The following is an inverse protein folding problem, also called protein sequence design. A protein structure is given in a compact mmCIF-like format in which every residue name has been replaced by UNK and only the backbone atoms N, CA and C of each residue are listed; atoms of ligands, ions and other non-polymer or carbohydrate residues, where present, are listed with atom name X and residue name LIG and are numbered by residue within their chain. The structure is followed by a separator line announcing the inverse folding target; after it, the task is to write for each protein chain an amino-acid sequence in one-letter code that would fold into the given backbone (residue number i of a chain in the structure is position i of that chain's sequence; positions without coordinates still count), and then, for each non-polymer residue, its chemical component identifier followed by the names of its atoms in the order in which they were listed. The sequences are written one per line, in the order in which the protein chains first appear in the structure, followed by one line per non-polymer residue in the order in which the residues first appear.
data_IF_923472225036
#
_entry.id   IF_923472225036
#
_cell.length_a   1.000
_cell.length_b   1.000
_cell.length_c   1.000
_cell.angle_alpha   90.00
_cell.angle_beta   90.00
_cell.angle_gamma   90.00
#
_symmetry.space_group_name_H-M   'P 1'
#
loop_
_entity.id
_entity.type
_entity.pdbx_description
1 polymer ?
#
# COMPACT_ATOMS: atom_id res chain seq x y z
N UNK A 1 -39.95 -22.12 62.81
CA UNK A 1 -39.39 -21.64 61.50
C UNK A 1 -40.52 -21.11 60.23
N UNK A 2 -41.09 -20.24 60.85
CA UNK A 2 -41.63 -19.43 60.18
C UNK A 2 -41.54 -17.70 60.35
N UNK A 3 -40.82 -17.41 60.81
CA UNK A 3 -40.34 -15.49 60.72
C UNK A 3 -39.62 -15.37 60.06
N UNK A 4 -38.06 -15.86 59.82
CA UNK A 4 -37.36 -15.76 59.00
C UNK A 4 -37.46 -15.54 57.30
N UNK A 5 -38.65 -16.45 56.81
CA UNK A 5 -38.87 -16.12 55.09
C UNK A 5 -39.95 -14.88 55.18
N UNK A 6 -40.16 -14.29 55.98
CA UNK A 6 -40.84 -13.03 56.00
C UNK A 6 -39.89 -11.64 55.89
N UNK A 7 -38.78 -12.09 56.27
CA UNK A 7 -37.95 -10.73 56.39
C UNK A 7 -36.82 -10.83 54.93
N UNK A 8 -36.66 -11.78 54.45
CA UNK A 8 -35.79 -12.13 53.29
C UNK A 8 -36.37 -11.73 51.98
N UNK A 9 -37.81 -11.80 51.83
CA UNK A 9 -38.24 -11.10 50.65
C UNK A 9 -38.78 -9.80 50.65
N UNK A 10 -38.61 -9.22 52.37
CA UNK A 10 -39.27 -8.08 51.98
C UNK A 10 -37.56 -6.92 51.82
N UNK A 11 -36.83 -7.92 52.28
CA UNK A 11 -35.27 -7.20 51.77
C UNK A 11 -34.39 -7.26 50.36
N UNK A 12 -35.13 -8.37 49.98
CA UNK A 12 -34.80 -8.87 48.36
C UNK A 12 -35.44 -7.71 47.53
N UNK A 13 -37.00 -7.22 47.91
CA UNK A 13 -37.90 -5.98 47.70
C UNK A 13 -37.47 -5.02 47.45
N UNK A 14 -36.21 -4.56 48.22
CA UNK A 14 -36.24 -2.76 48.81
C UNK A 14 -34.39 -2.68 47.76
N UNK A 15 -33.95 -3.89 47.81
CA UNK A 15 -32.72 -4.40 46.85
C UNK A 15 -32.80 -4.13 45.50
N UNK A 16 -33.87 -4.50 44.86
CA UNK A 16 -34.77 -4.42 43.81
C UNK A 16 -35.28 -3.16 43.21
N UNK A 17 -35.64 -2.67 44.19
CA UNK A 17 -36.32 -1.47 43.93
C UNK A 17 -35.46 0.03 44.12
N UNK A 18 -34.02 -0.17 44.95
CA UNK A 18 -33.05 0.74 44.62
C UNK A 18 -32.10 1.34 43.12
N UNK A 19 -31.97 -0.55 42.46
CA UNK A 19 -31.10 -1.20 41.25
C UNK A 19 -32.57 0.09 39.55
N UNK A 20 -33.36 0.34 40.29
CA UNK A 20 -34.09 0.63 39.33
C UNK A 20 -34.30 2.21 39.42
N UNK A 21 -33.96 2.85 39.49
CA UNK A 21 -33.34 4.45 40.17
C UNK A 21 -31.91 5.29 39.40
N UNK A 22 -31.07 4.06 38.60
CA UNK A 22 -29.91 4.23 38.35
C UNK A 22 -29.71 3.96 36.98
N UNK A 23 -30.71 4.10 36.58
CA UNK A 23 -30.54 3.45 34.98
C UNK A 23 -31.74 4.49 33.78
N UNK A 24 -31.87 5.36 34.11
CA UNK A 24 -32.31 6.40 33.20
C UNK A 24 -31.84 7.53 33.40
N UNK A 25 -30.54 7.72 33.01
CA UNK A 25 -29.90 8.88 32.06
C UNK A 25 -30.67 8.42 30.71
N UNK A 26 -32.20 8.66 30.71
CA UNK A 26 -32.90 9.32 29.74
C UNK A 26 -31.97 9.43 28.35
N UNK A 27 -31.10 8.65 27.41
CA UNK A 27 -30.92 9.19 26.46
C UNK A 27 -31.66 10.96 26.19
N UNK A 28 -30.78 12.29 25.89
CA UNK A 28 -31.51 13.14 25.39
C UNK A 28 -32.17 13.06 24.43
N UNK A 29 -33.56 13.01 23.67
CA UNK A 29 -33.73 13.14 22.72
C UNK A 29 -32.98 13.51 21.46
N UNK A 30 -32.31 12.02 20.61
CA UNK A 30 -31.55 12.28 19.29
C UNK A 30 -31.78 13.48 18.58
N UNK A 31 -31.25 14.93 18.05
CA UNK A 31 -31.63 15.94 17.84
C UNK A 31 -32.42 15.07 16.24
N UNK A 32 -33.69 14.94 15.80
CA UNK A 32 -33.82 14.24 14.76
C UNK A 32 -33.88 15.49 13.86
N UNK A 33 -33.47 16.77 13.87
CA UNK A 33 -33.69 18.18 12.94
C UNK A 33 -32.44 16.97 11.79
N UNK A 34 -33.16 17.34 10.35
CA UNK A 34 -32.55 17.13 9.46
C UNK A 34 -30.99 18.04 9.85
N UNK A 35 -29.83 17.68 10.16
CA UNK A 35 -28.66 18.63 9.03
C UNK A 35 -28.45 19.14 8.40
N UNK A 36 -28.14 20.70 8.17
CA UNK A 36 -27.89 20.87 6.67
C UNK A 36 -27.55 19.93 5.90
N UNK A 37 -27.19 19.60 4.97
CA UNK A 37 -26.22 19.01 4.21
C UNK A 37 -24.90 19.25 3.84
N UNK A 38 -23.97 18.82 3.76
CA UNK A 38 -22.87 19.80 4.45
C UNK A 38 -22.29 20.63 2.82
N UNK A 39 -22.12 22.05 3.75
CA UNK A 39 -21.71 22.47 2.06
C UNK A 39 -20.52 21.92 1.30
N UNK A 40 -20.57 21.47 0.10
CA UNK A 40 -20.12 21.30 -0.91
C UNK A 40 -18.20 21.48 -0.44
N UNK A 41 -17.52 20.89 -0.45
CA UNK A 41 -16.23 21.31 -0.30
C UNK A 41 -15.92 21.94 -1.54
N UNK A 42 -15.46 23.01 -1.38
CA UNK A 42 -14.95 23.91 -2.72
C UNK A 42 -13.92 23.28 -3.44
N UNK A 43 -13.45 23.35 -4.70
CA UNK A 43 -12.18 23.01 -5.17
C UNK A 43 -11.46 24.31 -4.95
N UNK A 44 -9.78 23.95 -4.49
CA UNK A 44 -8.98 24.93 -4.11
C UNK A 44 -8.16 25.01 -5.44
N UNK A 45 -7.63 25.76 -5.56
CA UNK A 45 -6.93 26.82 -7.05
C UNK A 45 -5.43 27.21 -6.60
N UNK A 46 -4.22 26.38 -6.99
CA UNK A 46 -2.98 27.20 -6.59
C UNK A 46 -2.19 27.01 -7.75
N UNK A 47 -0.97 28.04 -7.57
CA UNK A 47 -0.20 27.73 -8.81
C UNK A 47 0.80 27.00 -8.17
N UNK A 48 1.15 25.52 -8.65
CA UNK A 48 2.42 24.97 -8.67
C UNK A 48 4.10 25.52 -8.67
N UNK A 49 4.55 25.46 -7.99
CA UNK A 49 5.72 26.51 -8.00
C UNK A 49 7.18 25.15 -8.54
N UNK A 50 7.23 24.17 -8.62
CA UNK A 50 7.67 22.98 -8.76
C UNK A 50 7.09 21.96 -9.61
N UNK A 51 7.75 21.54 -10.32
CA UNK A 51 6.84 19.77 -10.97
C UNK A 51 7.57 18.93 -9.83
N UNK A 52 6.92 17.66 -10.14
CA UNK A 52 7.02 16.02 -9.64
C UNK A 52 8.45 16.08 -9.36
N UNK A 53 9.28 15.93 -10.92
CA UNK A 53 10.17 16.06 -11.43
C UNK A 53 11.75 16.87 -10.73
N UNK A 54 11.38 17.98 -10.47
CA UNK A 54 12.15 19.00 -10.28
C UNK A 54 12.58 18.74 -8.79
N UNK A 55 10.92 18.31 -7.83
CA UNK A 55 11.01 17.98 -6.20
C UNK A 55 12.13 17.01 -5.77
N UNK A 56 11.30 15.84 -6.71
CA UNK A 56 12.52 14.37 -6.79
C UNK A 56 14.28 14.49 -6.98
N UNK A 57 13.93 15.37 -8.34
CA UNK A 57 15.57 15.78 -8.42
C UNK A 57 16.91 15.82 -7.09
N UNK A 58 15.94 16.48 -6.16
CA UNK A 58 17.09 16.86 -4.85
C UNK A 58 17.54 15.78 -3.66
N UNK A 59 16.66 14.28 -3.99
CA UNK A 59 16.98 13.57 -3.84
C UNK A 59 18.31 12.38 -4.38
N UNK A 60 19.04 12.78 -3.13
CA UNK A 60 20.65 12.54 -3.73
C UNK A 60 20.94 11.51 -2.78
N UNK A 61 19.99 10.38 -2.41
CA UNK A 61 20.41 9.10 -1.74
C UNK A 61 20.10 8.90 -0.41
N UNK A 62 19.82 10.43 0.29
CA UNK A 62 19.10 10.49 1.67
C UNK A 62 17.86 11.13 1.54
N UNK A 63 16.93 11.27 2.67
CA UNK A 63 15.77 11.42 2.56
C UNK A 63 16.27 13.05 3.04
N UNK A 64 15.24 14.69 2.90
CA UNK A 64 15.26 15.71 3.18
C UNK A 64 14.03 15.98 3.22
N UNK A 65 13.90 17.13 4.44
CA UNK A 65 12.32 18.10 4.92
C UNK A 65 12.80 18.97 4.25
N UNK A 66 11.77 19.58 3.08
CA UNK A 66 11.43 20.72 2.03
C UNK A 66 11.25 21.67 2.94
N UNK A 67 11.73 22.89 2.94
CA UNK A 67 11.93 24.30 3.59
C UNK A 67 13.15 24.51 4.43
N UNK A 68 13.63 22.81 5.44
CA UNK A 68 14.44 22.22 6.38
C UNK A 68 16.08 22.52 5.52
N UNK A 69 15.86 21.53 4.60
CA UNK A 69 17.32 20.71 4.32
C UNK A 69 17.56 21.50 3.13
N UNK A 70 16.64 21.67 2.38
CA UNK A 70 16.50 21.76 0.90
C UNK A 70 15.53 22.89 0.72
N UNK A 71 15.71 23.93 -0.47
CA UNK A 71 15.05 25.14 -0.71
C UNK A 71 14.52 25.59 0.32
N UNK A 72 15.15 25.82 1.18
CA UNK A 72 15.66 27.00 2.12
C UNK A 72 15.00 28.41 2.12
N UNK A 73 13.58 28.72 2.77
CA UNK A 73 13.21 30.15 2.36
C UNK A 73 12.58 30.45 0.88
N UNK A 74 12.08 29.29 0.51
CA UNK A 74 11.25 29.27 -1.13
C UNK A 74 9.92 28.17 -0.38
N UNK A 75 8.48 28.65 -1.38
CA UNK A 75 7.97 27.92 -1.26
C UNK A 75 7.35 26.90 -2.01
N UNK A 76 7.49 25.85 -1.83
CA UNK A 76 7.32 24.79 -2.59
C UNK A 76 5.69 23.98 -2.86
N UNK A 77 5.14 23.90 -3.86
CA UNK A 77 3.91 23.55 -4.12
C UNK A 77 4.56 22.76 -5.83
N UNK A 78 3.78 21.56 -5.59
CA UNK A 78 3.65 20.57 -6.34
C UNK A 78 1.82 20.26 -6.75
N UNK A 79 1.78 20.56 -7.72
CA UNK A 79 0.25 19.76 -8.28
C UNK A 79 0.39 18.55 -9.90
N UNK A 80 -0.66 17.74 -9.26
CA UNK A 80 -0.59 16.72 -10.03
C UNK A 80 -2.12 15.94 -10.18
N UNK A 81 -2.75 15.25 -11.33
CA UNK A 81 -3.62 14.48 -11.28
C UNK A 81 -3.81 13.26 -10.96
N UNK A 82 -4.55 13.23 -9.57
CA UNK A 82 -4.58 11.66 -8.70
C UNK A 82 -5.01 10.48 -10.04
N UNK A 83 -3.74 9.25 -9.73
CA UNK A 83 -3.64 8.33 -10.41
C UNK A 83 -4.26 7.19 -10.26
N UNK A 84 -4.38 6.80 -8.76
CA UNK A 84 -4.69 5.24 -8.18
C UNK A 84 -5.90 5.75 -7.69
N UNK A 85 -6.40 4.67 -6.83
CA UNK A 85 -7.64 4.62 -5.52
C UNK A 85 -7.19 3.44 -5.19
N UNK A 86 -7.49 3.86 -3.29
CA UNK A 86 -7.23 3.07 -2.96
C UNK A 86 -8.51 1.81 -2.40
N UNK A 87 -9.37 2.27 -2.86
CA UNK A 87 -10.86 1.27 -3.17
C UNK A 87 -10.62 0.21 -2.84
N UNK A 88 -9.95 -0.77 -4.08
CA UNK A 88 -9.36 -1.90 -4.09
C UNK A 88 -8.69 -2.65 -2.97
N UNK A 89 -7.85 -1.41 -2.42
CA UNK A 89 -7.22 -1.97 -1.11
C UNK A 89 -5.64 -2.00 -1.87
N UNK A 90 -5.22 -2.13 -3.14
CA UNK A 90 -4.05 -2.33 -3.24
C UNK A 90 -2.71 -1.18 -3.12
N UNK A 91 -3.47 -0.06 -3.27
CA UNK A 91 -2.72 0.92 -2.54
C UNK A 91 -3.41 1.37 -0.60
N UNK A 92 -2.35 1.42 0.35
CA UNK A 92 -2.76 1.30 1.36
C UNK A 92 -2.06 2.90 2.09
N UNK A 93 -3.28 3.95 2.15
CA UNK A 93 -3.62 4.76 2.98
C UNK A 93 -2.53 5.74 1.98
N UNK A 94 -2.59 6.10 0.87
CA UNK A 94 -1.59 6.75 0.10
C UNK A 94 -2.49 6.65 -1.68
N UNK A 95 -1.91 8.02 -2.41
CA UNK A 95 -2.24 8.03 -3.77
C UNK A 95 -0.81 8.18 -4.22
N UNK A 96 -0.65 8.49 -5.43
CA UNK A 96 -0.12 8.80 -6.78
C UNK A 96 -0.80 9.92 -7.73
N UNK A 97 0.01 10.86 -7.66
CA UNK A 97 -0.52 12.18 -8.41
C UNK A 97 0.76 12.00 -9.64
N UNK A 98 0.44 12.62 -10.91
CA UNK A 98 1.47 13.02 -11.82
C UNK A 98 1.02 14.19 -12.29
N UNK A 99 2.16 14.69 -12.92
CA UNK A 99 1.74 16.46 -13.42
C UNK A 99 2.36 16.40 -14.99
N UNK A 100 2.52 15.36 -15.88
CA UNK A 100 3.85 15.28 -16.93
C UNK A 100 5.20 15.34 -16.66
N UNK A 101 5.69 15.59 -15.94
CA UNK A 101 7.21 15.48 -15.72
C UNK A 101 7.28 14.30 -15.10
N UNK A 102 6.58 13.39 -14.38
CA UNK A 102 6.74 12.29 -13.58
C UNK A 102 5.09 11.80 -12.46
N UNK A 103 5.27 11.24 -11.47
CA UNK A 103 4.47 10.72 -10.53
C UNK A 103 5.38 10.63 -9.26
N UNK A 104 4.39 10.87 -8.02
CA UNK A 104 4.72 10.65 -6.95
C UNK A 104 3.64 10.22 -6.06
N UNK A 105 3.94 9.07 -4.88
CA UNK A 105 3.17 8.66 -3.96
C UNK A 105 2.85 9.82 -2.68
N UNK A 106 1.94 9.86 -2.39
CA UNK A 106 1.64 10.87 -1.13
C UNK A 106 1.53 10.13 -0.12
N UNK A 107 1.96 10.01 0.84
CA UNK A 107 1.69 9.54 2.36
C UNK A 107 0.31 9.91 3.26
N UNK A 108 -0.51 9.71 2.98
CA UNK A 108 -1.71 10.21 3.59
C UNK A 108 -2.02 9.75 5.09
N UNK A 109 -1.25 8.51 5.71
CA UNK A 109 -2.23 7.43 6.94
C UNK A 109 -3.56 7.76 6.77
N UNK A 110 -4.17 8.11 5.74
CA UNK A 110 -6.11 7.70 6.21
C UNK A 110 -6.61 6.41 5.31
N UNK A 111 -7.13 5.71 5.85
CA UNK A 111 -8.19 4.95 4.86
C UNK A 111 -9.37 5.48 4.11
N UNK A 112 -9.63 4.94 2.96
CA UNK A 112 -10.99 5.66 2.11
C UNK A 112 -10.50 6.73 1.32
N UNK A 113 -9.26 7.14 1.11
CA UNK A 113 -9.13 8.59 0.24
C UNK A 113 -9.85 8.33 -0.77
N UNK A 114 -10.29 7.52 -1.49
CA UNK A 114 -11.20 7.23 -2.75
C UNK A 114 -12.46 8.38 -2.50
N UNK A 115 -12.89 8.63 -1.61
CA UNK A 115 -13.77 9.68 -1.03
C UNK A 115 -13.35 10.78 -1.36
N UNK A 116 -11.73 11.51 -1.40
CA UNK A 116 -12.03 12.40 -1.11
C UNK A 116 -11.19 13.11 -1.81
N UNK A 117 -10.19 11.94 -2.80
CA UNK A 117 -9.45 12.24 -4.16
C UNK A 117 -9.71 10.73 -4.89
N UNK A 118 -10.33 11.43 -5.71
CA UNK A 118 -10.49 10.57 -6.86
C UNK A 118 -9.70 10.79 -7.87
N UNK A 119 -9.74 9.78 -8.96
CA UNK A 119 -8.91 9.72 -10.24
C UNK A 119 -8.94 10.62 -11.16
N UNK A 120 -8.34 11.31 -11.32
CA UNK A 120 -8.25 13.01 -12.24
C UNK A 120 -8.46 14.05 -11.62
N UNK A 121 -8.60 14.06 -10.35
CA UNK A 121 -9.06 14.92 -9.31
C UNK A 121 -7.76 15.44 -9.54
N UNK A 122 -7.27 17.47 -9.66
CA UNK A 122 -6.26 17.86 -9.40
C UNK A 122 -5.99 18.02 -7.79
N UNK A 123 -4.93 18.03 -7.44
CA UNK A 123 -4.30 17.76 -6.12
C UNK A 123 -3.26 18.73 -5.72
N UNK A 124 -2.80 19.51 -5.09
CA UNK A 124 -1.84 20.76 -4.72
C UNK A 124 -1.89 20.07 -3.24
N UNK A 125 0.18 19.64 -3.05
CA UNK A 125 0.72 19.61 -2.03
C UNK A 125 1.70 20.60 -1.51
N UNK A 126 1.55 21.44 -0.71
CA UNK A 126 2.37 22.36 0.20
C UNK A 126 3.49 21.67 1.01
N UNK A 127 4.23 21.43 -0.08
CA UNK A 127 5.85 20.38 0.71
C UNK A 127 7.07 20.76 1.63
N UNK A 128 6.54 22.26 1.61
CA UNK A 128 7.47 22.57 3.06
C UNK A 128 7.10 22.06 4.40
N UNK A 129 8.07 21.76 4.66
CA UNK A 129 7.82 20.70 6.57
C UNK A 129 7.34 19.54 6.43
N UNK A 130 7.67 18.73 5.21
CA UNK A 130 7.44 17.10 4.82
C UNK A 130 8.44 16.79 3.85
N UNK A 131 8.72 15.67 4.74
CA UNK A 131 10.20 15.05 4.13
C UNK A 131 9.75 14.60 2.48
N UNK A 132 10.51 14.46 2.22
CA UNK A 132 11.13 13.68 0.15
C UNK A 132 12.05 12.42 0.79
N UNK A 133 11.74 11.23 0.36
CA UNK A 133 12.35 9.74 0.58
C UNK A 133 11.93 9.07 -0.78
N UNK A 134 12.69 8.03 -0.81
CA UNK A 134 12.84 6.98 -1.86
C UNK A 134 12.20 5.50 -1.45
N UNK A 135 11.43 5.05 -1.97
CA UNK A 135 11.08 3.48 -0.94
C UNK A 135 11.81 2.80 -2.14
N UNK A 136 12.58 1.62 -1.44
CA UNK A 136 13.78 0.83 -2.32
C UNK A 136 14.46 1.18 -2.71
N UNK A 137 15.15 2.12 -2.15
CA UNK A 137 16.45 2.75 -2.31
C UNK A 137 17.24 1.98 -1.87
N UNK A 138 18.29 1.53 -2.78
CA UNK A 138 19.83 0.60 -1.93
C UNK A 138 20.84 0.72 -2.52
N UNK A 139 21.76 1.32 -1.52
CA UNK A 139 23.68 0.87 -2.39
C UNK A 139 23.79 -0.32 -2.80
N UNK A 140 24.83 -0.26 -3.72
CA UNK A 140 25.66 -1.51 -3.83
C UNK A 140 25.31 -2.37 -4.75
N UNK A 141 26.28 -3.26 -5.37
CA UNK A 141 25.71 -4.68 -6.81
C UNK A 141 24.73 -5.06 -6.54
N UNK A 142 23.86 -5.17 -5.58
CA UNK A 142 22.42 -5.18 -5.36
C UNK A 142 21.17 -4.04 -5.12
N UNK A 143 21.75 -3.47 -4.96
CA UNK A 143 20.90 -2.30 -4.92
C UNK A 143 20.37 -1.32 -6.19
N UNK A 144 19.66 -0.43 -5.83
CA UNK A 144 19.41 0.71 -6.95
C UNK A 144 18.29 1.56 -6.72
N UNK A 145 17.83 2.27 -7.48
CA UNK A 145 16.45 3.55 -7.00
C UNK A 145 15.46 2.35 -7.03
N UNK A 146 14.58 3.69 -6.23
CA UNK A 146 13.49 3.09 -6.01
C UNK A 146 12.24 4.42 -6.21
N UNK A 147 11.05 3.92 -5.31
CA UNK A 147 10.09 4.59 -5.57
C UNK A 147 10.08 6.61 -5.10
N UNK A 148 10.46 7.60 -5.38
CA UNK A 148 10.16 8.78 -4.47
C UNK A 148 8.79 8.86 -4.23
N UNK A 149 8.47 9.43 -2.77
CA UNK A 149 7.52 9.58 -2.36
C UNK A 149 7.64 10.65 -1.58
N UNK A 150 6.75 11.21 -0.71
CA UNK A 150 6.75 12.37 -0.22
C UNK A 150 5.65 12.32 1.23
N UNK A 151 5.89 12.62 2.34
CA UNK A 151 5.04 12.30 3.45
C UNK A 151 5.89 12.88 4.62
N UNK A 152 5.78 12.06 6.10
CA UNK A 152 5.87 13.56 7.03
C UNK A 152 7.34 12.58 7.21
N UNK A 153 8.41 13.31 8.07
CA UNK A 153 9.69 12.46 8.58
C UNK A 153 9.57 11.15 9.42
N UNK A 154 10.08 10.01 9.33
CA UNK A 154 10.22 8.58 10.06
C UNK A 154 11.07 9.02 11.40
N UNK A 155 10.02 9.44 12.46
CA UNK A 155 10.66 9.76 13.68
C UNK A 155 11.93 8.39 14.14
N UNK A 156 11.64 7.18 13.30
CA UNK A 156 12.16 5.97 13.97
C UNK A 156 13.25 5.69 13.43
N UNK A 157 13.81 6.42 11.92
CA UNK A 157 14.43 5.99 10.96
C UNK A 157 14.42 4.68 10.30
N UNK A 158 13.34 4.35 10.89
CA UNK A 158 13.45 3.02 9.98
C UNK A 158 13.06 2.88 8.71
N UNK A 159 12.50 4.30 7.87
CA UNK A 159 11.84 4.07 6.75
C UNK A 159 12.17 5.82 6.39
N UNK A 160 12.38 5.53 5.22
CA UNK A 160 13.11 7.31 4.96
C UNK A 160 11.62 8.52 5.05
N UNK A 161 10.23 8.18 5.00
CA UNK A 161 9.05 8.78 5.43
C UNK A 161 8.05 8.13 5.96
N UNK A 162 7.83 9.07 6.64
CA UNK A 162 6.01 8.15 7.32
C UNK A 162 5.05 9.08 6.66
N UNK A 163 3.81 8.60 7.07
CA UNK A 163 2.36 9.03 6.74
C UNK A 163 2.45 10.54 7.25
N UNK A 164 1.56 11.35 6.84
CA UNK A 164 0.56 12.40 7.21
C UNK A 164 -0.29 12.28 8.99
N UNK A 165 -1.00 11.10 8.46
CA UNK A 165 -1.25 10.44 9.78
C UNK A 165 -2.72 11.12 10.37
N UNK A 166 -2.66 12.79 10.88
CA UNK A 166 -3.33 13.51 11.06
C UNK A 166 -4.02 14.45 10.13
N UNK A 167 -5.27 13.90 10.23
CA UNK A 167 -5.89 15.44 9.42
C UNK A 167 -5.88 16.52 9.56
N UNK A 168 -5.12 17.49 10.54
CA UNK A 168 -4.67 18.82 10.58
C UNK A 168 -3.33 18.98 9.69
N UNK A 169 -2.46 17.90 9.47
CA UNK A 169 -1.30 17.87 8.94
C UNK A 169 -1.67 17.36 7.31
N UNK A 170 -2.97 16.65 7.09
CA UNK A 170 -3.35 16.41 5.85
C UNK A 170 -4.14 18.36 5.33
N UNK A 171 -4.90 18.68 6.74
CA UNK A 171 -5.52 19.83 5.65
C UNK A 171 -4.68 20.88 5.46
N UNK A 172 -3.25 21.46 5.97
CA UNK A 172 -2.34 21.97 5.88
C UNK A 172 -1.40 21.72 4.62
N UNK A 173 -1.55 20.97 4.06
CA UNK A 173 -0.78 20.15 3.60
C UNK A 173 -1.33 20.04 1.82
N UNK A 174 -2.37 18.99 1.76
CA UNK A 174 -3.07 18.46 0.77
C UNK A 174 -4.15 18.84 0.38
N UNK A 175 -4.59 19.71 -1.03
CA UNK A 175 -5.56 20.49 -1.00
C UNK A 175 -6.34 19.84 -2.52
N UNK A 176 -7.81 19.26 -2.09
CA UNK A 176 -7.94 19.04 -3.29
C UNK A 176 -8.39 20.06 -4.42
N UNK A 177 -8.09 19.82 -5.68
CA UNK A 177 -8.63 20.67 -6.76
C UNK A 177 -9.56 20.28 -7.26
N UNK A 178 -9.87 21.08 -8.62
CA UNK A 178 -11.22 20.44 -9.46
C UNK A 178 -10.84 19.15 -9.86
N UNK A 179 -12.02 18.72 -9.64
CA UNK A 179 -12.44 17.03 -10.20
C UNK A 179 -11.82 16.95 -11.86
N UNK A 180 -11.20 16.49 -12.49
CA UNK A 180 -11.00 16.16 -13.89
C UNK A 180 -11.93 14.87 -14.45
N UNK A 181 -11.33 14.58 -15.67
CA UNK A 181 -11.79 13.62 -16.13
C UNK A 181 -10.27 12.18 -15.16
N UNK A 182 -10.21 11.26 -15.70
CA UNK A 182 -9.61 10.32 -15.23
C UNK A 182 -8.16 10.39 -16.47
N UNK A 183 -7.27 10.02 -15.32
CA UNK A 183 -5.77 10.08 -15.96
C UNK A 183 -5.64 8.82 -17.38
N UNK A 184 -5.53 9.14 -18.54
CA UNK A 184 -5.60 8.47 -19.53
C UNK A 184 -4.46 7.66 -19.21
N UNK A 185 -3.87 6.31 -19.30
CA UNK A 185 -2.94 5.67 -19.12
C UNK A 185 -1.75 5.20 -20.32
N UNK A 186 -0.58 5.89 -20.10
CA UNK A 186 0.79 5.82 -21.65
C UNK A 186 1.14 4.53 -21.39
N UNK A 187 0.87 3.95 -23.00
CA UNK A 187 1.00 2.00 -23.01
C UNK A 187 2.62 2.74 -23.58
N UNK A 188 3.24 1.79 -22.63
CA UNK A 188 4.94 1.75 -22.53
C UNK A 188 5.16 0.97 -23.86
N UNK A 189 6.43 0.85 -24.42
CA UNK A 189 7.55 -0.42 -25.17
C UNK A 189 8.90 -0.70 -24.45
N UNK A 190 9.65 -1.50 -24.67
CA UNK A 190 10.63 -2.17 -23.95
C UNK A 190 11.72 -1.04 -23.68
N UNK A 191 11.84 -0.40 -24.73
CA UNK A 191 12.95 0.99 -24.61
C UNK A 191 12.69 2.18 -23.85
N UNK A 192 11.20 2.54 -23.39
CA UNK A 192 10.89 3.27 -22.11
C UNK A 192 10.68 2.70 -20.74
N UNK A 193 11.21 1.50 -20.50
CA UNK A 193 11.30 0.90 -19.04
C UNK A 193 12.25 1.15 -18.61
N UNK A 194 12.30 1.99 -17.04
CA UNK A 194 13.32 2.15 -16.26
C UNK A 194 14.72 1.19 -16.27
N UNK A 195 15.69 1.91 -16.19
CA UNK A 195 16.84 0.84 -16.03
C UNK A 195 17.61 0.90 -14.69
N UNK A 196 18.13 0.72 -13.55
CA UNK A 196 18.41 0.26 -12.37
C UNK A 196 18.58 1.44 -11.62
N UNK A 197 19.10 2.35 -12.13
CA UNK A 197 19.19 3.73 -11.59
C UNK A 197 18.32 4.85 -12.24
N UNK A 198 17.47 4.73 -13.06
CA UNK A 198 16.82 5.73 -13.61
C UNK A 198 16.20 6.15 -12.54
N UNK A 199 15.56 7.74 -12.90
CA UNK A 199 15.19 9.25 -11.70
C UNK A 199 13.89 9.75 -13.20
N UNK A 200 13.06 9.77 -12.61
CA UNK A 200 11.98 11.13 -13.19
C UNK A 200 12.91 12.28 -14.22
N UNK A 201 14.09 12.20 -14.36
CA UNK A 201 15.20 12.92 -14.87
C UNK A 201 15.08 11.86 -16.83
N UNK A 202 15.31 10.83 -16.54
CA UNK A 202 15.54 9.78 -17.72
C UNK A 202 14.22 9.05 -17.64
N UNK A 203 13.52 9.38 -16.89
CA UNK A 203 12.40 7.71 -17.35
C UNK A 203 11.24 8.68 -16.25
N UNK A 204 10.20 9.60 -17.18
CA UNK A 204 9.32 10.76 -17.00
C UNK A 204 7.81 9.41 -16.51
N UNK A 205 7.94 8.59 -16.57
CA UNK A 205 6.86 7.04 -16.46
C UNK A 205 7.00 6.79 -15.25
N UNK A 206 8.18 6.92 -13.96
CA UNK A 206 8.02 6.09 -12.72
C UNK A 206 6.74 7.24 -12.26
N UNK A 207 6.21 6.04 -11.32
CA UNK A 207 5.22 7.13 -10.35
C UNK A 207 4.24 7.10 -11.47
N UNK A 208 4.02 6.88 -12.66
CA UNK A 208 2.76 7.03 -13.47
C UNK A 208 1.84 6.01 -13.88
N UNK A 209 0.50 6.26 -14.09
CA UNK A 209 0.07 5.42 -14.74
C UNK A 209 0.05 5.38 -16.36
N UNK A 210 0.49 3.54 -16.20
CA UNK A 210 0.91 3.43 -17.54
C UNK A 210 0.08 1.73 -17.83
N UNK A 211 0.22 1.58 -19.41
CA UNK A 211 -0.09 -0.02 -19.77
C UNK A 211 1.14 -0.62 -20.20
N UNK A 212 1.70 -1.91 -19.84
CA UNK A 212 2.65 -2.39 -20.50
C UNK A 212 1.64 -3.62 -21.52
N UNK A 213 2.38 -4.28 -23.01
CA UNK A 213 1.19 -5.14 -22.96
C UNK A 213 1.65 -6.54 -23.62
N UNK A 214 1.58 -7.64 -23.92
CA UNK A 214 2.15 -8.85 -24.10
C UNK A 214 3.04 -9.34 -23.12
N UNK A 215 2.87 -9.14 -21.56
CA UNK A 215 3.53 -9.72 -20.83
C UNK A 215 3.42 -11.22 -20.65
N UNK A 216 4.72 -11.43 -20.70
CA UNK A 216 4.79 -13.73 -20.35
C UNK A 216 5.11 -14.21 -19.16
N UNK A 217 3.94 -14.62 -18.64
CA UNK A 217 5.05 -15.63 -17.36
C UNK A 217 6.10 -15.64 -17.38
N UNK A 218 6.83 -15.64 -15.64
CA UNK A 218 8.45 -15.72 -16.00
C UNK A 218 8.75 -16.65 -15.08
N UNK A 219 7.47 -17.22 -14.98
CA UNK A 219 7.34 -18.96 -14.08
C UNK A 219 7.81 -18.38 -12.77
N UNK A 220 7.96 -17.26 -11.75
CA UNK A 220 8.36 -17.73 -10.90
C UNK A 220 7.11 -16.33 -9.86
N UNK A 221 7.41 -16.17 -8.58
CA UNK A 221 6.68 -15.13 -7.64
C UNK A 221 7.74 -15.23 -6.45
N UNK A 222 7.59 -14.12 -5.99
CA UNK A 222 8.12 -13.78 -4.69
C UNK A 222 6.75 -12.99 -3.62
N UNK A 223 7.28 -14.16 -2.71
CA UNK A 223 6.71 -13.25 -1.06
C UNK A 223 7.46 -13.76 -0.02
N UNK A 224 7.34 -12.81 1.22
CA UNK A 224 8.21 -12.42 2.08
C UNK A 224 6.75 -12.99 3.43
N UNK A 225 6.91 -13.97 4.16
CA UNK A 225 6.01 -14.67 5.17
C UNK A 225 6.82 -14.47 6.72
N UNK A 226 6.16 -14.25 7.52
CA UNK A 226 6.81 -14.40 8.77
C UNK A 226 6.37 -15.58 9.66
N UNK A 227 6.60 -16.00 10.36
CA UNK A 227 6.37 -16.99 11.10
C UNK A 227 5.67 -16.73 12.34
N UNK A 228 5.73 -15.10 12.85
CA UNK A 228 4.97 -14.07 13.85
C UNK A 228 5.39 -12.67 13.31
N UNK A 229 4.11 -12.52 12.51
CA UNK A 229 3.76 -11.00 12.25
C UNK A 229 4.23 -9.90 13.17
N UNK A 230 4.04 -10.46 14.72
CA UNK A 230 4.53 -9.39 15.74
C UNK A 230 5.33 -9.72 16.48
N UNK A 231 6.71 -10.20 15.99
CA UNK A 231 7.84 -10.42 16.17
C UNK A 231 9.05 -9.77 15.24
N UNK A 232 10.13 -9.29 15.58
CA UNK A 232 10.77 -8.44 14.63
C UNK A 232 11.28 -9.19 13.41
N UNK A 233 10.45 -8.34 12.64
CA UNK A 233 10.46 -8.38 10.87
C UNK A 233 11.66 -9.17 10.37
N UNK A 234 13.08 -8.00 11.05
CA UNK A 234 14.19 -8.19 10.58
C UNK A 234 15.17 -9.46 10.94
N UNK A 235 14.39 -10.33 11.84
CA UNK A 235 15.00 -11.85 12.61
C UNK A 235 14.99 -12.57 11.33
N UNK A 236 16.29 -13.54 10.90
CA UNK A 236 16.43 -14.28 10.12
C UNK A 236 15.17 -15.63 10.54
N UNK A 237 14.86 -16.39 12.07
CA UNK A 237 14.50 -17.06 12.56
C UNK A 237 12.76 -17.02 12.51
N UNK A 238 12.39 -15.65 11.49
CA UNK A 238 11.09 -14.91 11.70
C UNK A 238 10.68 -15.00 10.03
N UNK A 239 11.74 -15.19 9.27
CA UNK A 239 11.42 -15.34 8.05
C UNK A 239 11.09 -16.34 7.30
N UNK A 240 10.33 -16.51 6.07
CA UNK A 240 10.17 -17.14 5.16
C UNK A 240 10.03 -16.61 3.55
N UNK A 241 11.15 -16.73 2.85
CA UNK A 241 11.48 -16.67 1.72
C UNK A 241 10.95 -17.63 0.45
N UNK A 242 9.61 -17.32 -0.14
CA UNK A 242 8.93 -18.34 -1.29
C UNK A 242 9.55 -17.27 -2.59
N UNK A 243 10.67 -17.13 -3.42
CA UNK A 243 11.23 -17.11 -4.15
C UNK A 243 11.94 -18.05 -4.90
N UNK A 244 11.91 -17.10 -5.97
CA UNK A 244 12.39 -18.17 -6.97
C UNK A 244 11.96 -19.20 -8.14
N UNK A 245 11.12 -19.22 -7.59
CA UNK A 245 10.00 -20.53 -8.70
C UNK A 245 8.15 -19.99 -7.69
N UNK A 246 7.73 -20.81 -8.64
CA UNK A 246 5.91 -20.58 -8.34
C UNK A 246 5.65 -20.58 -6.82
N UNK A 247 6.63 -21.66 -5.98
CA UNK A 247 6.05 -22.32 -4.94
C UNK A 247 3.95 -22.34 -4.45
N UNK A 248 3.64 -23.24 -6.02
CA UNK A 248 2.30 -23.52 -6.16
C UNK A 248 1.21 -22.30 -6.47
N UNK A 249 1.69 -20.96 -6.02
CA UNK A 249 0.85 -19.82 -5.86
C UNK A 249 0.59 -19.23 -7.05
N UNK A 250 -0.43 -19.52 -7.23
CA UNK A 250 -1.69 -19.20 -8.69
C UNK A 250 -2.68 -17.56 -8.46
N UNK A 251 -2.63 -17.13 -7.65
CA UNK A 251 -3.47 -15.74 -7.17
C UNK A 251 -2.56 -14.86 -7.45
N UNK A 252 -3.05 -13.77 -7.41
CA UNK A 252 -2.24 -12.25 -7.44
C UNK A 252 -1.73 -11.92 -6.60
N UNK A 253 -2.47 -12.23 -5.15
CA UNK A 253 -1.89 -11.92 -3.91
C UNK A 253 -2.52 -12.74 -2.99
N UNK A 254 -2.34 -13.01 -1.59
CA UNK A 254 -3.27 -14.19 -0.84
C UNK A 254 -3.63 -13.03 0.32
N UNK A 255 -5.16 -13.46 0.43
CA UNK A 255 -5.82 -13.49 1.75
C UNK A 255 -5.22 -14.43 3.39
N UNK A 256 -5.49 -13.80 4.43
CA UNK A 256 -5.36 -15.27 5.33
C UNK A 256 -5.63 -16.59 5.06
N UNK A 257 -7.10 -16.58 3.95
CA UNK A 257 -8.08 -17.96 4.12
C UNK A 257 -7.04 -18.28 2.86
N UNK A 258 -6.62 -17.69 1.89
CA UNK A 258 -5.87 -18.42 0.92
C UNK A 258 -4.34 -18.85 1.02
N UNK A 259 -4.12 -17.84 1.62
CA UNK A 259 -2.63 -17.71 2.41
C UNK A 259 -2.53 -19.69 3.28
N UNK A 260 -3.93 -19.81 4.09
CA UNK A 260 -3.93 -21.41 5.15
C UNK A 260 -3.94 -22.43 3.73
N UNK A 261 -4.58 -22.41 2.78
CA UNK A 261 -4.99 -23.24 1.88
C UNK A 261 -3.54 -23.31 0.99
N UNK A 262 -2.92 -22.63 0.43
CA UNK A 262 -1.20 -22.89 0.04
C UNK A 262 -0.20 -23.60 1.17
N UNK A 263 -0.39 -22.58 2.29
CA UNK A 263 0.44 -23.72 3.23
C UNK A 263 -0.53 -25.28 3.79
N UNK A 264 -1.37 -25.06 3.84
CA UNK A 264 -1.95 -26.47 3.76
C UNK A 264 -1.78 -27.68 2.92
N UNK A 265 -1.51 -27.38 1.57
CA UNK A 265 -1.07 -27.93 0.33
C UNK A 265 -0.01 -28.94 0.56
N UNK A 266 0.88 -28.56 1.51
CA UNK A 266 2.01 -28.77 1.61
C UNK A 266 3.40 -28.16 0.87
N UNK A 267 3.19 -27.45 -0.75
CA UNK A 267 4.30 -26.99 -1.14
C UNK A 267 4.85 -26.53 -0.78
N UNK A 268 4.71 -25.84 0.51
CA UNK A 268 5.99 -24.91 1.24
C UNK A 268 6.80 -25.82 2.47
N UNK A 269 6.10 -27.05 2.37
CA UNK A 269 6.94 -27.67 3.66
C UNK A 269 8.34 -27.99 3.47
N UNK A 270 9.31 -27.96 2.35
CA UNK A 270 10.35 -27.95 2.59
C UNK A 270 11.16 -26.53 2.24
N UNK A 271 10.23 -25.32 2.60
CA UNK A 271 11.29 -24.24 2.37
C UNK A 271 11.93 -23.57 4.02
N UNK A 272 13.20 -23.66 3.45
CA UNK A 272 14.02 -23.13 4.83
C UNK A 272 13.29 -21.51 5.48
N UNK A 273 13.73 -21.31 6.76
CA UNK A 273 13.33 -20.42 7.66
C UNK A 273 14.69 -19.97 7.44
N UNK A 274 14.52 -18.67 7.34
CA UNK A 274 15.87 -17.45 7.38
C UNK A 274 15.76 -16.79 6.45
N UNK A 275 16.58 -16.08 6.31
CA UNK A 275 17.06 -14.84 4.50
C UNK A 275 17.97 -15.70 4.39
N UNK A 276 18.84 -15.17 3.33
CA UNK A 276 20.08 -15.30 2.26
C UNK A 276 21.34 -15.41 2.92
N UNK A 277 21.40 -14.94 4.42
CA UNK A 277 22.54 -15.03 4.82
C UNK A 277 22.50 -16.09 6.15
N UNK A 278 21.51 -16.51 6.22
CA UNK A 278 21.23 -17.69 7.28
C UNK A 278 19.86 -18.16 7.74
N UNK A 279 19.68 -19.37 6.93
CA UNK A 279 18.65 -20.54 6.81
C UNK A 279 18.55 -21.54 8.27
N UNK A 280 19.45 -21.04 9.68
CA UNK A 280 19.51 -22.11 10.40
C UNK A 280 18.43 -22.67 11.16
N UNK A 281 17.43 -22.23 10.70
CA UNK A 281 15.89 -22.20 11.43
C UNK A 281 15.06 -23.34 11.23
N UNK A 282 15.38 -24.04 10.30
CA UNK A 282 14.17 -25.22 10.08
C UNK A 282 13.73 -24.59 8.83
N UNK A 283 12.45 -25.65 9.04
CA UNK A 283 11.27 -25.87 7.28
C UNK A 283 9.96 -25.04 8.04
N UNK A 284 9.09 -24.89 6.58
CA UNK A 284 8.14 -24.56 6.83
C UNK A 284 7.47 -25.33 7.62
N UNK A 285 7.52 -26.49 7.51
CA UNK A 285 7.07 -27.60 8.19
C UNK A 285 7.12 -28.11 9.55
N UNK A 286 8.32 -27.49 9.74
CA UNK A 286 8.99 -27.16 11.74
C UNK A 286 7.91 -26.21 12.26
N UNK A 287 7.57 -25.55 11.24
CA UNK A 287 7.22 -24.14 12.44
C UNK A 287 5.64 -24.12 11.53
N UNK A 288 4.65 -24.71 11.08
CA UNK A 288 3.23 -24.95 10.25
C UNK A 288 2.42 -24.53 11.54
N UNK A 289 2.45 -25.13 12.77
CA UNK A 289 1.52 -24.27 13.76
C UNK A 289 1.56 -23.33 14.06
N UNK A 290 2.83 -22.93 14.38
CA UNK A 290 3.11 -21.42 14.45
C UNK A 290 2.58 -20.26 13.18
N UNK A 291 2.86 -20.59 12.04
CA UNK A 291 2.72 -20.48 10.82
C UNK A 291 0.82 -20.72 10.41
N UNK A 292 0.55 -21.11 11.13
CA UNK A 292 -1.14 -21.48 11.07
C UNK A 292 -1.79 -20.49 11.96
N UNK A 293 -0.97 -20.58 13.39
CA UNK A 293 -2.01 -19.76 14.33
C UNK A 293 -1.70 -18.18 14.14
N UNK A 294 -0.69 -17.66 13.25
CA UNK A 294 -0.32 -16.37 13.08
C UNK A 294 -0.31 -15.88 11.37
N UNK A 295 -1.73 -16.46 11.22
CA UNK A 295 -1.97 -16.54 9.46
C UNK A 295 -2.32 -14.88 9.17
N UNK A 296 -1.62 -14.39 8.01
CA UNK A 296 -2.52 -13.02 8.06
C UNK A 296 -2.22 -13.03 6.25
N UNK A 297 -3.04 -11.74 5.84
CA UNK A 297 -3.09 -11.90 3.91
C UNK A 297 -1.60 -11.69 3.87
N UNK A 298 -0.76 -11.52 2.86
CA UNK A 298 0.32 -11.80 2.73
C UNK A 298 0.13 -11.06 0.97
N UNK A 299 1.26 -9.88 0.37
CA UNK A 299 1.39 -9.53 -0.32
C UNK A 299 2.45 -10.70 -1.34
N UNK A 300 1.65 -10.71 -2.74
CA UNK A 300 2.45 -12.01 -3.69
C UNK A 300 3.03 -10.59 -4.86
N UNK A 301 4.54 -11.18 -5.18
CA UNK A 301 4.89 -10.57 -6.47
C UNK A 301 5.02 -11.80 -7.67
N UNK A 302 4.23 -11.35 -8.57
CA UNK A 302 4.29 -12.37 -9.81
C UNK A 302 5.07 -11.80 -10.93
N UNK A 303 6.41 -12.41 -11.08
CA UNK A 303 7.22 -12.57 -12.18
C UNK A 303 6.58 -12.42 -13.82
N UNK A 304 6.64 -11.31 -14.77
CA UNK A 304 6.67 -11.31 -16.15
C UNK A 304 7.99 -10.76 -16.84
N UNK A 305 7.80 -11.17 -18.03
CA UNK A 305 8.80 -10.80 -19.37
C UNK A 305 8.06 -9.88 -19.65
N UNK A 306 8.82 -8.24 -20.46
CA UNK A 306 8.49 -7.58 -21.15
C UNK A 306 9.62 -7.09 -22.57
N UNK A 307 9.90 -7.68 -23.58
CA UNK A 307 11.03 -7.06 -24.07
C UNK A 307 12.11 -8.03 -23.26
N UNK A 308 12.09 -9.24 -22.68
CA UNK A 308 13.15 -9.74 -22.13
C UNK A 308 14.07 -8.91 -20.69
N UNK A 309 13.33 -7.71 -20.36
CA UNK A 309 12.99 -7.41 -19.58
C UNK A 309 12.14 -8.17 -18.50
N UNK A 310 12.79 -8.48 -17.10
CA UNK A 310 11.95 -8.89 -15.77
C UNK A 310 10.98 -7.52 -15.40
N UNK A 311 9.75 -7.90 -15.10
CA UNK A 311 8.27 -7.01 -14.02
C UNK A 311 7.94 -7.67 -13.33
N UNK A 312 8.36 -7.19 -12.03
CA UNK A 312 7.37 -8.23 -10.68
C UNK A 312 6.31 -6.98 -10.87
N UNK A 313 5.62 -7.80 -10.64
CA UNK A 313 3.51 -7.36 -10.69
C UNK A 313 3.39 -7.37 -9.17
N UNK A 314 3.57 -6.75 -8.52
CA UNK A 314 3.31 -6.41 -6.70
C UNK A 314 1.92 -6.60 -6.53
N UNK A 315 1.21 -7.12 -5.74
CA UNK A 315 -0.28 -6.87 -5.43
C UNK A 315 -0.36 -7.40 -3.69
N UNK A 316 -1.25 -6.45 -3.12
CA UNK A 316 -1.38 -6.54 -1.29
C UNK A 316 -2.21 -7.57 -1.30
N UNK A 317 -1.94 -8.81 -0.33
CA UNK A 317 -2.95 -9.21 0.23
C UNK A 317 -4.45 -9.22 1.32
N UNK A 318 -4.04 -7.55 1.41
CA UNK A 318 -5.43 -6.58 1.48
C UNK A 318 -6.29 -6.38 0.78
N UNK A 319 -6.18 -6.00 -0.44
CA UNK A 319 -6.86 -6.09 -1.75
C UNK A 319 -7.93 -7.03 -1.60
N UNK A 320 -9.05 -6.59 -2.64
CA UNK A 320 -10.44 -7.15 -2.44
C UNK A 320 -9.83 -8.40 -3.65
N UNK A 321 -9.23 -8.39 -4.51
CA UNK A 321 -8.74 -9.30 -5.59
C UNK A 321 -8.03 -10.69 -5.26
N UNK A 322 -7.24 -9.97 -3.97
CA UNK A 322 -6.19 -11.11 -3.79
C UNK A 322 -5.86 -12.24 -4.16
N UNK A 323 -6.86 -12.82 -3.52
CA UNK A 323 -7.35 -14.35 -4.10
C UNK A 323 -7.77 -14.67 -5.66
N UNK A 324 -7.81 -13.95 -6.79
CA UNK A 324 -7.93 -13.78 -7.61
C UNK A 324 -7.45 -14.83 -8.16
N UNK A 325 -7.68 -16.07 -8.86
CA UNK A 325 -6.77 -16.86 -10.33
C UNK A 325 -6.24 -16.29 -11.20
N UNK A 326 -4.93 -16.58 -11.27
CA UNK A 326 -4.51 -15.93 -12.16
C UNK A 326 -4.89 -17.12 -13.87
N UNK A 327 -5.14 -16.74 -14.68
CA UNK A 327 -5.59 -17.72 -15.65
C UNK A 327 -4.56 -18.94 -16.07
N UNK A 328 -5.22 -19.86 -15.73
CA UNK A 328 -4.22 -21.24 -16.26
C UNK A 328 -3.03 -21.15 -17.32
N UNK A 329 -3.74 -20.58 -18.38
CA UNK A 329 -2.96 -20.65 -20.05
C UNK A 329 -1.85 -19.43 -19.73
N UNK A 330 -2.08 -18.15 -19.12
CA UNK A 330 -0.81 -18.02 -18.76
C UNK A 330 0.09 -18.24 -17.58
N UNK A 331 -0.17 -18.74 -16.33
CA UNK A 331 0.64 -19.64 -16.14
C UNK A 331 1.50 -20.76 -16.31
N UNK A 332 0.99 -21.12 -17.58
CA UNK A 332 1.51 -22.50 -18.70
C UNK A 332 1.95 -21.71 -19.48
N UNK A 333 2.21 -20.28 -19.82
CA UNK A 333 2.82 -19.97 -20.78
C UNK A 333 2.43 -19.41 -22.32
N UNK A 334 1.12 -20.31 -22.19
CA UNK A 334 0.38 -20.22 -23.69
C UNK A 334 -0.22 -18.81 -24.43
N UNK A 335 -0.78 -18.29 -22.95
CA UNK A 335 -1.45 -16.65 -23.12
C UNK A 335 -0.42 -15.57 -22.86
N UNK A 336 -0.94 -14.85 -22.88
CA UNK A 336 -0.04 -13.05 -22.71
C UNK A 336 -0.73 -12.52 -21.93
N UNK A 337 -0.39 -11.20 -21.30
CA UNK A 337 -1.69 -10.47 -20.30
C UNK A 337 -1.05 -9.04 -20.73
N UNK A 338 -1.99 -8.28 -20.72
CA UNK A 338 -1.45 -6.84 -20.84
C UNK A 338 -2.07 -6.19 -19.18
N UNK A 339 -1.64 -5.10 -19.06
CA UNK A 339 -1.27 -4.49 -17.30
C UNK A 339 -1.89 -3.27 -17.10
N UNK A 340 -2.04 -2.75 -16.56
CA UNK A 340 -2.53 -1.26 -16.15
C UNK A 340 -2.69 -0.78 -15.19
N UNK A 341 -1.52 0.11 -14.60
CA UNK A 341 -1.11 0.86 -13.00
C UNK A 341 0.06 1.53 -12.86
N UNK A 342 0.70 1.08 -11.53
CA UNK A 342 1.73 2.58 -11.59
C UNK A 342 3.43 1.63 -11.89
N UNK A 343 3.79 2.52 -12.81
CA UNK A 343 5.14 1.77 -13.02
C UNK A 343 6.21 2.34 -11.77
N UNK A 344 6.75 1.45 -10.97
CA UNK A 344 7.69 2.14 -10.02
C UNK A 344 8.80 0.77 -10.71
N UNK A 345 9.91 1.53 -9.26
CA UNK A 345 11.56 0.69 -8.77
C UNK A 345 11.66 0.36 -7.37
N UNK A 346 12.33 -0.59 -7.19
CA UNK A 346 12.27 -1.38 -5.96
C UNK A 346 14.09 -1.94 -5.89
N UNK A 347 15.11 -1.16 -5.10
CA UNK A 347 16.52 -2.10 -5.29
C UNK A 347 16.64 -2.00 -6.92
N UNK A 348 16.53 -1.13 -7.78
CA UNK A 348 16.19 -0.95 -9.48
C UNK A 348 16.13 -1.88 -9.94
N UNK A 349 15.24 -2.94 -9.78
CA UNK A 349 14.20 -3.62 -10.48
C UNK A 349 13.04 -2.67 -10.66
N UNK A 350 12.37 -3.11 -11.72
CA UNK A 350 10.95 -2.84 -12.42
C UNK A 350 10.17 -3.74 -11.40
N UNK A 351 9.59 -2.44 -10.76
CA UNK A 351 8.07 -3.12 -9.95
C UNK A 351 7.13 -2.02 -10.61
N UNK A 352 5.44 -3.27 -10.59
CA UNK A 352 4.69 -2.62 -11.53
C UNK A 352 3.42 -2.87 -10.15
N UNK A 353 2.58 -1.84 -10.21
CA UNK A 353 1.19 -1.84 -9.14
C UNK A 353 0.37 -1.80 -9.50
N UNK A 354 -0.74 -2.54 -9.72
CA UNK A 354 -2.24 -3.32 -9.98
C UNK A 354 -3.03 -1.66 -10.12
N UNK A 355 -3.64 -1.40 -10.31
CA UNK A 355 -4.79 -0.64 -9.34
C UNK A 355 -5.70 -1.19 -8.86
N UNK A 356 -6.25 -2.05 -9.61
CA UNK A 356 -7.37 -3.11 -9.48
C UNK A 356 -7.02 -4.75 -10.48
N UNK A 357 -7.95 -5.49 -10.36
CA UNK A 357 -8.47 -6.91 -11.55
C UNK A 357 -8.55 -6.25 -12.48
N UNK A 358 -9.38 -5.31 -12.88
CA UNK A 358 -9.92 -4.73 -14.16
C UNK A 358 -8.91 -4.12 -14.58
N UNK A 359 -7.66 -3.81 -14.39
CA UNK A 359 -6.96 -3.57 -15.44
C UNK A 359 -5.56 -4.49 -15.64
N UNK A 360 -6.41 -6.08 -15.87
CA UNK A 360 -5.08 -6.87 -16.31
C UNK A 360 -6.47 -7.88 -17.39
N UNK A 361 -5.99 -7.54 -18.54
CA UNK A 361 -6.39 -8.36 -19.46
C UNK A 361 -5.62 -9.74 -20.27
N UNK A 362 -6.57 -10.73 -20.23
CA UNK A 362 -6.06 -11.66 -20.86
C UNK A 362 -6.25 -12.18 -22.32
N UNK A 363 -4.86 -12.20 -23.04
CA UNK A 363 -5.05 -12.47 -24.60
C UNK A 363 -4.78 -13.60 -24.86
#
# INVERSE_FOLDING_TARGET
MKVLTRYSVLLAGMLALLLVSVSCEEFQPVFTGKYKDPEPVQPVTMTPTHTIAQLAAEYEGSPFVVGVDKFVGEEVIIGGYVSTTDQPGNFYKSFYIQDGTGGMEIKMGKNGLYNDYKPGQMVYVKCNDLSVGMYGYKTGSNGGNGMVQIGYEDPTEEYETSYLESQLLIDTHVFAGKKGDPVEPVVLTEDQLPGKNSTLEDCPYLGTLVTLKGLKYANKTFTLVYIDSNKNKKESSNRVFLSDQTWGITTWAMSETKYLEYLNSGAWDECEVGNANDQNYGTVADHKTQLIKNASPYSVSQYFTFGGKEIQIRTSGYCKFADTEIDPEVLAGHKTIDVTGIMTLYQGKIQFVLLDIDGVHYN
#
